data_IF_556143346291
#
_entry.id   IF_556143346291
#
_cell.length_a   1.000
_cell.length_b   1.000
_cell.length_c   1.000
_cell.angle_alpha   90.00
_cell.angle_beta   90.00
_cell.angle_gamma   90.00
#
_symmetry.space_group_name_H-M   'P 1'
#
loop_
_entity.id
_entity.type
_entity.pdbx_description
1 polymer ?
#
# COMPACT_ATOMS: atom_id res chain seq x y z
N UNK A 1 2.64 -5.41 -27.71
CA UNK A 1 2.81 -6.05 -25.85
C UNK A 1 1.41 -5.62 -25.67
N UNK A 2 0.82 -6.76 -25.32
CA UNK A 2 -0.44 -7.22 -24.42
C UNK A 2 -0.34 -6.69 -22.46
N UNK A 3 -0.62 -5.19 -22.44
CA UNK A 3 -0.84 -5.21 -20.67
C UNK A 3 -2.10 -6.03 -20.65
N UNK A 4 -1.94 -6.99 -20.17
CA UNK A 4 -2.99 -7.58 -19.29
C UNK A 4 -2.67 -6.26 -18.01
N UNK A 5 -4.16 -5.52 -18.46
CA UNK A 5 -4.96 -5.10 -17.36
C UNK A 5 -5.37 -5.65 -16.09
N UNK A 6 -4.10 -6.70 -15.42
CA UNK A 6 -4.89 -6.78 -14.32
C UNK A 6 -5.85 -6.20 -13.26
N UNK A 7 -6.80 -6.64 -13.04
CA UNK A 7 -7.76 -5.91 -12.87
C UNK A 7 -7.48 -5.83 -10.90
N UNK A 8 -6.27 -5.01 -10.72
CA UNK A 8 -6.06 -4.82 -9.60
C UNK A 8 -7.10 -3.77 -9.18
N UNK A 9 -7.54 -5.18 -8.04
CA UNK A 9 -8.69 -3.87 -6.82
C UNK A 9 -7.81 -3.30 -6.00
N UNK A 10 -8.71 -2.72 -5.03
CA UNK A 10 -7.69 -1.90 -3.78
C UNK A 10 -8.85 -1.83 -2.82
N UNK A 11 -7.96 -2.32 -1.69
CA UNK A 11 -9.07 -1.89 -0.75
C UNK A 11 -8.08 -0.90 0.25
N UNK A 12 -9.22 -0.35 1.01
CA UNK A 12 -8.77 0.63 1.89
C UNK A 12 -8.69 -0.18 3.23
N UNK A 13 -7.35 0.25 4.33
CA UNK A 13 -7.54 -0.39 5.40
C UNK A 13 -7.31 1.10 6.72
N UNK A 14 -7.63 0.61 7.94
CA UNK A 14 -7.84 1.92 8.53
C UNK A 14 -6.76 1.36 9.51
N UNK A 15 -5.98 2.44 10.01
CA UNK A 15 -5.34 1.87 10.70
C UNK A 15 -4.93 3.18 11.93
N UNK A 16 -5.12 2.31 13.08
CA UNK A 16 -5.04 3.83 14.58
C UNK A 16 -3.78 3.25 15.39
N UNK A 17 -2.72 3.91 15.54
CA UNK A 17 -1.67 3.75 16.47
C UNK A 17 -1.86 4.60 17.30
N UNK A 18 -1.33 3.89 19.04
CA UNK A 18 -1.55 4.58 20.21
C UNK A 18 -0.35 4.87 20.81
N UNK A 19 -0.13 5.76 21.82
CA UNK A 19 1.29 5.44 22.62
C UNK A 19 2.25 6.70 22.22
N UNK A 20 1.85 7.54 20.92
CA UNK A 20 3.34 8.60 20.59
C UNK A 20 4.04 8.32 19.44
N UNK A 21 4.70 8.77 18.68
CA UNK A 21 5.96 8.86 18.20
C UNK A 21 7.08 7.89 19.07
N UNK A 22 7.75 7.10 18.60
CA UNK A 22 8.09 6.56 17.25
C UNK A 22 7.03 5.71 16.84
N UNK A 23 6.44 5.82 15.79
CA UNK A 23 4.92 5.13 15.46
C UNK A 23 5.69 3.18 14.99
N UNK A 24 6.72 3.42 14.27
CA UNK A 24 7.71 1.92 14.03
C UNK A 24 7.46 1.59 12.81
N UNK A 25 7.29 2.53 11.60
CA UNK A 25 7.59 2.70 10.01
C UNK A 25 7.94 3.67 9.64
N UNK A 26 8.42 3.29 8.32
CA UNK A 26 9.19 3.93 7.19
C UNK A 26 8.57 3.90 6.24
N UNK A 27 8.60 5.81 5.93
CA UNK A 27 7.69 6.01 4.52
C UNK A 27 8.56 6.32 3.32
N UNK A 28 8.26 5.87 1.97
CA UNK A 28 9.09 6.63 1.20
C UNK A 28 8.95 7.08 -0.51
N UNK A 29 8.64 7.80 -1.08
CA UNK A 29 8.40 8.20 -2.46
C UNK A 29 7.80 9.36 -2.07
N UNK A 30 6.59 9.94 -2.71
CA UNK A 30 6.15 11.16 -2.54
C UNK A 30 5.51 12.02 -3.93
N UNK A 31 4.68 12.67 -4.12
CA UNK A 31 4.58 12.84 -5.49
C UNK A 31 5.42 14.05 -6.01
N UNK A 32 6.51 14.86 -5.43
CA UNK A 32 7.20 15.56 -6.11
C UNK A 32 8.40 14.80 -6.57
N UNK A 33 8.14 13.80 -6.17
CA UNK A 33 8.98 12.77 -7.09
C UNK A 33 8.37 11.61 -7.79
N UNK A 34 6.84 11.98 -8.31
CA UNK A 34 6.01 11.49 -9.15
C UNK A 34 5.94 9.90 -8.36
N UNK A 35 5.97 9.53 -6.83
CA UNK A 35 5.67 8.22 -7.04
C UNK A 35 5.15 8.71 -5.58
N UNK A 36 4.31 7.13 -5.26
CA UNK A 36 3.53 7.08 -4.30
C UNK A 36 4.27 6.63 -2.87
N UNK A 37 3.10 7.51 -2.25
CA UNK A 37 3.58 7.53 -0.67
C UNK A 37 3.65 5.71 -0.08
N UNK A 38 4.77 5.27 -0.11
CA UNK A 38 5.14 4.17 0.33
C UNK A 38 5.30 3.24 1.48
N UNK A 39 5.11 2.39 2.24
CA UNK A 39 5.74 1.65 3.87
C UNK A 39 6.49 0.90 2.82
N UNK A 40 7.80 1.03 3.60
CA UNK A 40 8.90 -0.07 2.97
C UNK A 40 9.54 -0.49 4.05
N UNK A 41 9.00 -0.20 5.35
CA UNK A 41 10.00 -0.88 6.59
C UNK A 41 8.70 -0.93 7.90
N UNK A 42 8.34 -2.11 8.64
CA UNK A 42 7.43 -2.21 9.89
C UNK A 42 8.72 -2.37 11.01
N UNK A 43 8.72 -1.84 12.04
CA UNK A 43 10.16 -2.20 13.26
C UNK A 43 9.14 -3.06 13.94
N UNK A 44 9.74 -4.11 13.94
CA UNK A 44 10.18 -5.04 15.03
C UNK A 44 9.53 -4.74 16.30
N UNK A 45 8.66 -4.82 16.77
CA UNK A 45 8.41 -4.50 18.11
C UNK A 45 7.81 -2.77 18.57
N UNK A 46 7.45 -2.13 17.43
CA UNK A 46 6.78 -0.65 17.12
C UNK A 46 5.60 -1.01 17.60
N UNK A 47 4.92 0.21 17.01
CA UNK A 47 3.34 0.60 17.46
C UNK A 47 2.74 -0.24 16.24
N UNK A 48 3.34 -0.12 14.97
CA UNK A 48 3.27 -0.09 13.38
C UNK A 48 3.03 -1.85 13.22
N UNK A 49 4.13 -2.47 14.22
CA UNK A 49 3.82 -4.24 14.06
C UNK A 49 2.94 -4.77 14.96
N UNK A 50 2.90 -3.82 16.14
CA UNK A 50 1.95 -4.43 17.28
C UNK A 50 -0.14 -4.64 16.42
N UNK A 51 0.61 -3.32 15.41
CA UNK A 51 -1.21 -2.93 15.35
C UNK A 51 -1.47 -4.22 14.40
N UNK A 52 -0.91 -5.52 13.99
CA UNK A 52 -0.90 -6.17 12.65
C UNK A 52 -1.88 -6.09 11.62
N UNK A 53 -2.25 -4.87 11.66
CA UNK A 53 -2.92 -4.25 10.43
C UNK A 53 -1.57 -3.79 9.03
N UNK A 54 -1.10 -2.93 9.59
CA UNK A 54 -0.14 -1.95 9.00
C UNK A 54 0.87 -3.39 8.41
N UNK A 55 1.12 -2.91 7.03
CA UNK A 55 2.03 -4.31 6.06
C UNK A 55 2.66 -3.06 4.61
N UNK A 56 4.03 -3.88 4.97
CA UNK A 56 4.74 -3.29 4.09
C UNK A 56 4.67 -3.42 2.65
N UNK A 57 4.55 -2.12 1.43
CA UNK A 57 4.57 -2.07 0.53
C UNK A 57 2.50 -1.25 0.34
N UNK A 58 2.07 -1.13 1.40
CA UNK A 58 0.60 -0.45 1.78
C UNK A 58 0.99 0.96 1.31
N UNK A 59 0.04 1.52 0.63
CA UNK A 59 0.27 3.19 0.14
C UNK A 59 -0.55 4.18 0.73
N UNK A 60 0.21 5.13 1.67
CA UNK A 60 -0.34 6.12 2.55
C UNK A 60 -1.27 7.27 1.63
N UNK A 61 -2.86 7.05 1.73
CA UNK A 61 -3.77 7.68 1.45
C UNK A 61 -4.15 9.27 2.26
N UNK A 62 -4.35 9.01 3.81
CA UNK A 62 -4.73 10.02 4.78
C UNK A 62 -4.29 9.29 6.02
N UNK A 63 -4.13 10.79 6.79
CA UNK A 63 -3.28 10.91 8.11
C UNK A 63 -4.27 11.58 8.83
N UNK A 64 -4.94 11.65 9.97
CA UNK A 64 -5.77 11.94 10.77
C UNK A 64 -6.83 12.72 10.66
N UNK A 65 -7.21 12.06 9.14
CA UNK A 65 -8.56 12.80 8.32
C UNK A 65 -8.29 13.25 7.42
N UNK A 66 -7.07 13.93 7.55
CA UNK A 66 -6.52 14.79 5.91
C UNK A 66 -6.16 13.84 5.23
N UNK A 67 -6.75 14.11 3.64
CA UNK A 67 -6.35 13.61 2.46
C UNK A 67 -5.13 14.44 2.27
N UNK A 68 -3.94 13.47 1.81
CA UNK A 68 -2.42 14.28 1.65
C UNK A 68 -2.79 14.42 0.00
N UNK A 69 -1.75 15.54 -0.53
CA UNK A 69 -1.40 16.17 -1.40
C UNK A 69 -0.64 15.21 -2.38
N UNK A 70 0.16 14.36 -1.66
CA UNK A 70 0.96 13.22 -2.46
C UNK A 70 2.14 13.51 -1.71
N UNK A 71 2.71 15.25 -1.37
CA UNK A 71 3.71 15.20 -0.75
C UNK A 71 4.52 14.49 0.55
N UNK A 72 5.77 14.29 0.63
CA UNK A 72 6.54 13.46 1.45
C UNK A 72 6.83 14.36 2.89
N UNK A 73 6.81 15.46 2.60
CA UNK A 73 7.04 16.18 3.44
C UNK A 73 5.66 16.75 4.53
N UNK A 74 4.73 16.83 3.55
CA UNK A 74 3.02 17.16 4.46
C UNK A 74 2.91 15.95 5.00
N UNK A 75 3.05 14.96 4.86
CA UNK A 75 3.20 13.46 5.51
C UNK A 75 4.02 13.10 6.65
N UNK A 76 4.80 13.62 6.36
CA UNK A 76 5.77 13.39 7.61
C UNK A 76 5.95 14.42 8.72
N UNK A 77 5.09 15.27 8.35
CA UNK A 77 4.77 17.10 9.34
C UNK A 77 3.88 15.88 10.00
N UNK A 78 2.83 15.94 9.53
CA UNK A 78 1.42 14.94 9.90
C UNK A 78 1.67 13.49 11.03
N UNK A 79 2.43 13.27 10.49
CA UNK A 79 3.39 11.79 11.07
C UNK A 79 3.95 12.14 12.51
N UNK A 80 4.58 13.33 12.55
CA UNK A 80 5.66 13.01 13.35
C UNK A 80 4.52 14.55 14.70
N UNK A 81 3.82 15.04 13.91
CA UNK A 81 2.91 16.43 14.95
C UNK A 81 1.89 15.46 15.53
N UNK A 82 1.58 14.00 15.54
CA UNK A 82 0.80 13.15 16.12
C UNK A 82 1.55 12.70 17.22
N UNK A 83 0.75 12.93 18.64
CA UNK A 83 0.71 13.42 19.74
C UNK A 83 0.22 11.82 20.55
N UNK A 84 -0.70 11.31 20.86
CA UNK A 84 -1.02 10.77 21.68
C UNK A 84 -1.69 9.16 20.33
N UNK A 85 -2.35 9.49 19.36
CA UNK A 85 -3.15 8.84 18.51
C UNK A 85 -2.45 9.37 16.93
N UNK A 86 -1.94 8.30 15.97
CA UNK A 86 -1.98 8.59 14.25
C UNK A 86 -2.88 7.69 13.96
N UNK A 87 -3.62 7.98 13.40
CA UNK A 87 -4.91 7.29 12.43
C UNK A 87 -3.99 7.79 10.79
N UNK A 88 -4.60 6.49 9.98
CA UNK A 88 -3.95 6.51 8.94
C UNK A 88 -5.01 5.67 7.73
N UNK A 89 -5.33 5.81 6.79
CA UNK A 89 -6.07 4.76 5.80
C UNK A 89 -4.93 4.78 4.58
N UNK A 90 -4.71 3.42 4.48
CA UNK A 90 -3.62 3.17 3.18
C UNK A 90 -4.38 2.23 2.71
N UNK A 91 -4.08 2.41 1.08
CA UNK A 91 -4.54 1.50 0.37
C UNK A 91 -3.80 0.27 0.15
N UNK A 92 -4.08 -0.77 -0.58
CA UNK A 92 -3.36 -2.49 -0.35
C UNK A 92 -3.78 -2.86 -1.35
N UNK A 93 -3.07 -2.72 -2.93
CA UNK A 93 -3.44 -3.66 -3.92
C UNK A 93 -3.95 -5.38 -3.85
N UNK A 94 -4.82 -5.99 -3.88
CA UNK A 94 -5.38 -7.20 -3.86
C UNK A 94 -5.11 -7.43 -5.65
N UNK A 95 -4.50 -8.76 -6.22
CA UNK A 95 -4.28 -9.32 -7.40
C UNK A 95 -5.16 -10.11 -7.40
N UNK A 96 -6.81 -9.96 -8.48
CA UNK A 96 -7.54 -11.15 -8.38
C UNK A 96 -7.18 -12.58 -9.02
N UNK A 97 -6.33 -13.25 -8.31
CA UNK A 97 -5.47 -14.70 -8.63
C UNK A 97 -5.98 -15.46 -9.22
N UNK A 98 -7.39 -15.89 -9.46
CA UNK A 98 -8.43 -17.29 -8.98
C UNK A 98 -8.28 -17.13 -10.48
N UNK A 99 -8.77 -16.99 -11.76
CA UNK A 99 -9.05 -17.43 -13.39
C UNK A 99 -8.50 -17.46 -14.07
N UNK A 100 -7.43 -16.56 -13.80
CA UNK A 100 -6.31 -15.71 -15.00
C UNK A 100 -5.48 -17.11 -15.68
N UNK A 101 -4.91 -17.71 -14.71
CA UNK A 101 -3.76 -18.70 -14.74
C UNK A 101 -4.25 -20.13 -16.09
N UNK A 102 -5.21 -20.04 -15.83
CA UNK A 102 -5.75 -21.92 -16.16
C UNK A 102 -6.07 -21.22 -17.62
N UNK A 103 -7.01 -19.92 -17.73
CA UNK A 103 -7.58 -19.41 -19.33
C UNK A 103 -6.10 -19.47 -20.09
N UNK A 104 -5.43 -18.38 -19.78
CA UNK A 104 -4.05 -17.99 -20.62
C UNK A 104 -3.50 -19.28 -20.83
N UNK A 105 -3.16 -20.09 -20.17
CA UNK A 105 -2.63 -21.13 -20.33
C UNK A 105 -3.38 -22.09 -21.73
N UNK A 106 -4.30 -22.24 -21.68
CA UNK A 106 -5.16 -23.29 -22.43
C UNK A 106 -5.45 -22.86 -23.75
N UNK A 107 -5.34 -21.16 -24.00
CA UNK A 107 -5.30 -20.95 -25.03
C UNK A 107 -4.34 -20.33 -25.87
N UNK A 108 -3.03 -20.67 -25.16
CA UNK A 108 -1.79 -21.16 -25.78
C UNK A 108 -1.37 -22.36 -26.39
N UNK A 109 -1.80 -23.51 -25.52
CA UNK A 109 -1.11 -24.15 -25.98
C UNK A 109 -2.01 -25.22 -27.04
N UNK A 110 -3.63 -24.43 -27.48
CA UNK A 110 -4.72 -25.06 -28.08
C UNK A 110 -4.11 -24.65 -29.13
N UNK A 111 -3.41 -23.78 -29.52
CA UNK A 111 -3.15 -22.79 -30.92
C UNK A 111 -1.89 -23.66 -32.40
N UNK A 112 -1.20 -24.14 -31.31
CA UNK A 112 0.35 -24.88 -31.77
C UNK A 112 0.21 -26.23 -32.24
N UNK A 113 -1.28 -26.61 -32.76
CA UNK A 113 -0.91 -27.97 -32.93
C UNK A 113 -2.48 -27.96 -34.28
N UNK A 114 -2.17 -27.10 -35.08
CA UNK A 114 -2.46 -27.46 -36.60
C UNK A 114 -1.74 -26.35 -37.65
N UNK A 115 -0.25 -26.44 -37.73
CA UNK A 115 0.39 -26.55 -39.09
C UNK A 115 2.16 -27.71 -39.30
#
# INVERSE_FOLDING_TARGET
METVEQLVSFHHVQVQLQGGAPWGFTLKGGLEHGEPLIITKIEEGGKAAQCKKLKVGDELVNINGSALYGSRQEALILIKGSYRILKITVRRPFYFQSCISVIVTFLFFGLKKKM
#
